data_IF_218151312391
#
_entry.id   IF_218151312391
#
_cell.length_a   1.000
_cell.length_b   1.000
_cell.length_c   1.000
_cell.angle_alpha   90.00
_cell.angle_beta   90.00
_cell.angle_gamma   90.00
#
_symmetry.space_group_name_H-M   'P 1'
#
loop_
_entity.id
_entity.type
_entity.pdbx_description
1 polymer ?
#
# COMPACT_ATOMS: atom_id res chain seq x y z
N UNK A 1 11.99 10.26 0.13
CA UNK A 1 11.24 10.80 -0.99
C UNK A 1 10.50 9.35 -1.24
N UNK A 2 9.45 8.80 -0.63
CA UNK A 2 8.74 7.65 -1.01
C UNK A 2 8.28 8.04 -2.12
N UNK A 3 8.64 7.36 -3.55
CA UNK A 3 8.15 7.57 -4.93
C UNK A 3 6.91 6.54 -5.16
N UNK A 4 5.28 7.35 -5.32
CA UNK A 4 4.31 6.48 -5.39
C UNK A 4 4.67 5.26 -6.12
N UNK A 5 4.55 4.38 -5.47
CA UNK A 5 4.67 2.74 -6.45
C UNK A 5 3.37 3.04 -7.10
N UNK A 6 2.17 3.43 -7.64
CA UNK A 6 0.99 3.26 -8.06
C UNK A 6 2.00 3.86 -8.90
N UNK A 7 2.25 4.87 -9.44
CA UNK A 7 3.08 5.64 -10.75
C UNK A 7 3.71 4.43 -11.47
N UNK A 8 4.80 3.75 -11.10
CA UNK A 8 5.76 2.90 -11.60
C UNK A 8 4.32 1.25 -12.16
N UNK A 9 3.54 1.28 -11.13
CA UNK A 9 2.57 0.09 -11.68
C UNK A 9 1.67 0.71 -12.55
N UNK A 10 0.91 2.43 -13.33
CA UNK A 10 0.46 2.32 -14.27
C UNK A 10 1.34 2.65 -15.29
N UNK A 11 2.91 2.98 -15.12
CA UNK A 11 3.64 3.12 -16.44
C UNK A 11 3.68 1.81 -17.31
N UNK A 12 3.50 0.38 -16.09
CA UNK A 12 3.59 -0.62 -16.39
C UNK A 12 2.37 -1.06 -17.27
N UNK A 13 0.98 -0.97 -16.68
CA UNK A 13 -0.03 -1.00 -17.42
C UNK A 13 -0.11 -0.43 -18.58
N UNK A 14 0.02 0.62 -19.00
CA UNK A 14 -0.12 1.67 -20.09
C UNK A 14 0.71 1.00 -21.47
N UNK A 15 2.00 0.63 -20.60
CA UNK A 15 3.40 0.16 -21.86
C UNK A 15 2.30 -1.20 -22.07
N UNK A 16 2.24 -2.09 -21.09
CA UNK A 16 1.29 -3.50 -21.60
C UNK A 16 -0.22 -3.42 -22.36
N UNK A 17 -0.85 -2.20 -22.16
CA UNK A 17 -2.08 -2.52 -22.84
C UNK A 17 -1.50 -1.82 -24.56
N UNK A 18 -0.89 -1.01 -24.71
CA UNK A 18 0.12 -0.42 -25.97
C UNK A 18 0.30 -1.47 -26.56
N UNK A 19 1.23 -2.64 -26.16
CA UNK A 19 1.79 -3.64 -26.12
C UNK A 19 0.54 -4.52 -26.95
N UNK A 20 -0.47 -4.92 -26.35
CA UNK A 20 -1.73 -5.69 -26.62
C UNK A 20 -2.06 -5.17 -27.56
N UNK A 21 -2.31 -3.68 -27.68
CA UNK A 21 -2.84 -2.97 -29.18
C UNK A 21 -2.32 -3.28 -30.51
N UNK A 22 -0.62 -2.70 -30.08
CA UNK A 22 0.28 -3.19 -31.39
C UNK A 22 -0.05 -4.76 -31.88
N UNK A 23 0.27 -5.99 -30.98
CA UNK A 23 0.18 -6.87 -31.06
C UNK A 23 -1.05 -7.51 -31.67
N UNK A 24 -2.18 -6.74 -31.43
CA UNK A 24 -3.86 -7.66 -31.56
C UNK A 24 -3.92 -7.84 -33.47
N UNK A 25 -4.60 -8.94 -33.48
CA UNK A 25 -4.75 -9.93 -34.41
C UNK A 25 -3.26 -10.04 -35.65
N UNK A 26 -2.33 -10.36 -34.95
CA UNK A 26 -1.11 -9.85 -35.50
C UNK A 26 0.01 -11.33 -35.08
N UNK A 27 0.40 -11.78 -36.39
CA UNK A 27 0.72 -13.16 -36.49
C UNK A 27 2.55 -12.74 -35.84
N UNK A 28 3.46 -14.13 -35.54
CA UNK A 28 5.08 -13.76 -35.83
C UNK A 28 5.66 -13.19 -36.77
N UNK A 29 5.07 -13.74 -38.10
CA UNK A 29 5.74 -13.53 -39.21
C UNK A 29 5.51 -11.44 -39.23
N UNK A 30 3.72 -11.44 -38.88
CA UNK A 30 3.66 -9.81 -39.07
C UNK A 30 4.74 -9.16 -38.55
N UNK A 31 5.36 -9.58 -37.02
CA UNK A 31 6.33 -8.72 -36.09
C UNK A 31 7.54 -9.05 -36.85
N UNK A 32 8.48 -9.87 -37.56
CA UNK A 32 9.13 -10.32 -37.96
C UNK A 32 9.33 -9.81 -39.13
N UNK A 33 8.61 -9.46 -39.92
CA UNK A 33 8.81 -8.33 -40.90
C UNK A 33 8.10 -7.10 -40.58
N UNK A 34 7.77 -6.14 -39.79
CA UNK A 34 7.37 -5.13 -39.26
C UNK A 34 8.12 -4.69 -38.48
N UNK A 35 9.18 -3.47 -38.77
CA UNK A 35 10.05 -2.61 -38.27
C UNK A 35 9.72 -1.48 -37.00
N UNK A 36 8.26 -1.23 -37.90
CA UNK A 36 7.63 -0.73 -37.02
C UNK A 36 6.96 -1.08 -35.79
N UNK A 37 6.90 -2.22 -35.88
CA UNK A 37 6.06 -3.34 -34.57
C UNK A 37 7.40 -3.49 -33.68
N UNK A 38 8.50 -4.16 -34.45
CA UNK A 38 9.61 -4.36 -33.19
C UNK A 38 9.75 -2.72 -32.59
N UNK A 39 10.02 -2.13 -33.01
CA UNK A 39 10.74 -0.93 -32.48
C UNK A 39 9.30 -0.53 -31.25
N UNK A 40 8.21 -0.31 -31.71
CA UNK A 40 6.69 0.14 -30.64
C UNK A 40 7.01 -0.81 -29.41
N UNK A 41 6.93 -2.29 -29.90
CA UNK A 41 6.97 -3.56 -28.45
C UNK A 41 8.39 -3.57 -27.56
N UNK A 42 9.53 -3.22 -28.34
CA UNK A 42 10.78 -3.49 -27.59
C UNK A 42 10.62 -2.08 -27.00
N UNK A 43 10.44 -0.69 -27.50
CA UNK A 43 10.17 0.43 -26.59
C UNK A 43 9.34 0.12 -25.63
N UNK A 44 8.00 -0.19 -25.38
CA UNK A 44 6.94 -0.84 -24.45
C UNK A 44 8.10 -1.61 -23.08
N UNK A 45 8.52 -3.01 -23.73
CA UNK A 45 9.43 -3.39 -22.64
C UNK A 45 10.17 -3.01 -22.13
N UNK A 46 11.08 -2.12 -22.67
CA UNK A 46 12.12 -0.84 -21.88
C UNK A 46 11.39 -0.25 -20.71
N UNK A 47 9.91 0.59 -21.19
CA UNK A 47 9.51 1.38 -19.98
C UNK A 47 9.09 0.81 -19.06
N UNK A 48 8.72 -0.58 -18.88
CA UNK A 48 8.31 -1.58 -18.32
C UNK A 48 9.29 -1.94 -17.55
N UNK A 49 10.76 -2.15 -17.67
CA UNK A 49 11.63 -2.66 -16.93
C UNK A 49 12.32 -1.09 -16.66
N UNK A 50 12.29 -0.12 -17.10
CA UNK A 50 12.84 1.37 -16.01
C UNK A 50 11.48 1.54 -15.02
N UNK A 51 10.23 0.80 -15.27
CA UNK A 51 9.14 1.20 -14.23
C UNK A 51 9.45 0.17 -12.92
N UNK A 52 10.04 -1.12 -13.36
CA UNK A 52 10.49 -2.19 -12.21
C UNK A 52 11.51 -1.70 -11.48
N UNK A 53 12.79 -1.31 -12.11
CA UNK A 53 13.68 -0.75 -11.60
C UNK A 53 13.33 0.30 -10.46
N UNK A 54 12.39 1.55 -10.62
CA UNK A 54 12.07 2.43 -9.55
C UNK A 54 10.92 1.90 -8.45
N UNK A 55 10.72 0.71 -8.86
CA UNK A 55 9.99 0.08 -7.71
C UNK A 55 11.31 0.18 -6.00
N UNK A 56 10.34 0.52 -4.73
CA UNK A 56 11.50 0.33 -3.39
C UNK A 56 11.81 -1.32 -3.54
N UNK A 57 12.54 -1.31 -2.67
CA UNK A 57 13.00 -3.37 -2.55
C UNK A 57 12.26 -3.61 -1.70
N UNK A 58 11.84 -2.71 -0.86
CA UNK A 58 10.77 -3.69 0.06
C UNK A 58 9.38 -3.60 -0.97
N UNK A 59 9.22 -3.19 -1.72
CA UNK A 59 7.96 -3.23 -2.33
C UNK A 59 8.14 -4.80 -3.25
N UNK A 60 9.13 -5.09 -3.88
CA UNK A 60 9.59 -6.20 -4.81
C UNK A 60 9.64 -7.54 -3.72
N UNK A 61 10.29 -7.29 -2.45
CA UNK A 61 10.14 -8.30 -1.48
C UNK A 61 9.23 -8.58 -0.73
N UNK A 62 8.28 -7.83 -1.11
CA UNK A 62 6.64 -8.27 -0.80
C UNK A 62 6.38 -9.30 -1.72
N UNK A 63 6.23 -8.64 -2.82
CA UNK A 63 5.55 -9.86 -4.51
C UNK A 63 6.71 -10.59 -5.06
N UNK A 64 7.62 -11.08 -4.26
CA UNK A 64 9.13 -12.00 -4.56
C UNK A 64 8.03 -13.15 -5.93
N UNK A 65 7.09 -13.36 -6.18
CA UNK A 65 6.68 -14.33 -6.89
C UNK A 65 6.84 -14.12 -8.09
N UNK A 66 6.92 -13.05 -8.62
CA UNK A 66 7.13 -11.83 -9.88
C UNK A 66 8.37 -11.92 -9.60
N UNK A 67 8.98 -12.40 -11.05
CA UNK A 67 10.43 -12.63 -11.57
C UNK A 67 11.03 -10.74 -11.60
N UNK A 68 10.99 -9.81 -10.62
CA UNK A 68 11.40 -8.59 -10.83
C UNK A 68 12.46 -8.53 -11.77
N UNK A 69 13.40 -9.28 -11.52
CA UNK A 69 14.48 -9.06 -12.14
C UNK A 69 14.85 -9.13 -13.19
N UNK A 70 14.20 -10.11 -13.92
CA UNK A 70 13.99 -10.63 -15.28
C UNK A 70 13.30 -9.64 -16.45
N UNK A 71 12.31 -8.96 -15.94
CA UNK A 71 11.81 -7.53 -16.52
C UNK A 71 12.38 -6.75 -16.10
N UNK A 72 13.17 -6.51 -15.33
CA UNK A 72 13.99 -4.91 -14.89
C UNK A 72 15.13 -5.47 -16.68
N UNK A 73 15.64 -6.27 -16.39
CA UNK A 73 16.89 -7.12 -17.46
C UNK A 73 16.36 -7.00 -18.75
N UNK A 74 15.16 -7.27 -19.27
CA UNK A 74 14.43 -7.68 -20.25
C UNK A 74 15.17 -7.01 -21.45
N UNK A 75 15.16 -5.79 -21.40
CA UNK A 75 16.41 -4.89 -22.59
C UNK A 75 17.48 -5.87 -23.05
N UNK A 76 18.35 -6.43 -21.43
CA UNK A 76 19.61 -6.74 -21.68
C UNK A 76 19.26 -7.97 -22.40
N UNK A 77 18.61 -9.16 -22.33
CA UNK A 77 18.14 -9.87 -22.04
C UNK A 77 17.92 -9.98 -24.04
N UNK A 78 16.75 -9.65 -24.49
CA UNK A 78 16.74 -9.58 -25.66
C UNK A 78 17.66 -9.16 -26.42
N UNK A 79 18.93 -8.40 -26.08
CA UNK A 79 19.96 -7.98 -26.78
C UNK A 79 21.08 -8.76 -27.09
N UNK A 80 21.42 -9.55 -25.45
CA UNK A 80 22.39 -10.19 -25.49
C UNK A 80 23.07 -11.56 -26.73
N UNK A 81 22.08 -12.18 -27.24
CA UNK A 81 22.33 -13.41 -28.31
C UNK A 81 23.60 -13.00 -29.35
N UNK A 82 23.01 -11.93 -30.26
CA UNK A 82 24.00 -11.06 -31.42
C UNK A 82 24.11 -10.25 -32.02
N UNK A 83 24.51 -9.13 -31.34
CA UNK A 83 24.83 -7.61 -32.00
C UNK A 83 22.98 -6.99 -31.82
N UNK A 84 22.16 -7.69 -31.45
CA UNK A 84 20.27 -7.84 -32.55
C UNK A 84 19.35 -7.85 -31.35
N UNK A 85 18.49 -7.59 -31.56
CA UNK A 85 17.50 -7.83 -30.98
C UNK A 85 16.74 -9.39 -31.17
N UNK A 86 16.88 -10.59 -30.05
CA UNK A 86 15.67 -11.62 -30.88
C UNK A 86 14.61 -11.76 -30.74
N UNK A 87 14.59 -11.69 -31.93
CA UNK A 87 12.84 -11.35 -32.62
C UNK A 87 11.82 -12.41 -32.06
N UNK A 88 12.59 -13.10 -31.57
CA UNK A 88 12.11 -14.86 -31.61
C UNK A 88 11.39 -14.63 -30.01
N UNK A 89 12.55 -14.35 -29.29
CA UNK A 89 12.20 -14.53 -28.25
C UNK A 89 11.53 -13.12 -27.64
N UNK A 90 11.59 -11.90 -28.06
CA UNK A 90 10.52 -10.60 -27.82
C UNK A 90 9.16 -11.21 -28.36
N UNK A 91 8.91 -11.82 -28.98
CA UNK A 91 7.58 -12.18 -29.55
C UNK A 91 7.05 -13.28 -28.47
N UNK A 92 8.13 -14.67 -28.17
CA UNK A 92 7.24 -14.91 -26.57
C UNK A 92 6.94 -14.27 -25.51
N UNK A 93 7.77 -13.56 -25.01
CA UNK A 93 7.82 -12.79 -24.00
C UNK A 93 6.18 -12.11 -24.29
N UNK A 94 5.77 -11.39 -25.21
CA UNK A 94 4.48 -10.60 -25.57
C UNK A 94 3.74 -11.43 -25.35
N UNK A 95 4.11 -12.69 -25.88
CA UNK A 95 2.63 -14.06 -25.84
C UNK A 95 2.30 -14.40 -24.72
N UNK A 96 3.64 -14.47 -23.25
CA UNK A 96 3.60 -15.52 -22.39
C UNK A 96 3.90 -14.76 -21.36
N UNK A 97 4.82 -13.89 -21.01
CA UNK A 97 4.99 -13.69 -19.72
C UNK A 97 4.36 -11.90 -19.40
N UNK A 98 4.73 -11.18 -20.53
CA UNK A 98 3.30 -10.28 -20.28
C UNK A 98 2.37 -9.68 -20.09
N UNK A 99 1.21 -10.70 -20.44
CA UNK A 99 -0.09 -11.03 -20.23
C UNK A 99 0.30 -11.49 -18.45
N UNK A 100 0.72 -12.76 -18.03
CA UNK A 100 0.91 -12.78 -16.59
C UNK A 100 1.35 -11.79 -15.71
N UNK A 101 2.32 -10.70 -16.50
CA UNK A 101 2.79 -9.96 -15.17
C UNK A 101 1.55 -8.96 -15.29
N UNK A 102 0.78 -8.35 -16.12
CA UNK A 102 -0.40 -7.76 -16.52
C UNK A 102 -1.79 -8.12 -15.28
N UNK A 103 -1.87 -9.53 -15.13
CA UNK A 103 -2.62 -10.51 -14.19
C UNK A 103 -2.12 -9.91 -12.59
N UNK A 104 -0.66 -10.00 -12.37
CA UNK A 104 -0.08 -9.54 -11.69
C UNK A 104 -0.35 -8.12 -10.84
N UNK A 105 0.30 -7.56 -11.95
CA UNK A 105 0.00 -5.95 -11.25
C UNK A 105 -1.24 -5.48 -11.28
N UNK A 106 -2.13 -5.92 -11.84
CA UNK A 106 -3.65 -5.29 -11.80
C UNK A 106 -4.40 -5.85 -10.23
N UNK A 107 -3.67 -6.93 -9.75
CA UNK A 107 -4.36 -7.65 -8.61
C UNK A 107 -3.52 -6.88 -7.34
N UNK A 108 -2.16 -6.30 -7.59
CA UNK A 108 -1.47 -5.54 -6.91
C UNK A 108 -2.23 -4.34 -6.22
N UNK A 109 -2.53 -3.76 -7.55
CA UNK A 109 -3.20 -2.46 -7.46
C UNK A 109 -4.73 -2.33 -7.25
N UNK A 110 -5.39 -3.83 -7.07
CA UNK A 110 -6.36 -3.77 -6.48
C UNK A 110 -6.01 -4.09 -4.70
N UNK A 111 -5.33 -4.54 -4.46
CA UNK A 111 -4.86 -4.20 -3.27
C UNK A 111 -4.27 -3.14 -2.57
N UNK A 112 -3.93 -2.39 -3.63
CA UNK A 112 -3.33 -1.26 -3.31
C UNK A 112 -4.36 -0.03 -2.99
N UNK A 113 -5.29 -0.57 -3.61
CA UNK A 113 -7.09 0.14 -3.83
C UNK A 113 -7.43 0.06 -2.55
N UNK A 114 -7.79 -1.43 -2.21
CA UNK A 114 -8.65 -2.08 -0.86
C UNK A 114 -8.37 -1.53 0.30
N UNK A 115 -6.75 -1.57 0.38
CA UNK A 115 -5.66 -0.74 1.50
C UNK A 115 -6.66 0.67 1.64
N UNK A 116 -6.14 1.37 0.85
CA UNK A 116 -6.63 2.88 1.38
C UNK A 116 -8.31 2.86 1.26
N UNK A 117 -9.10 2.49 0.71
CA UNK A 117 -10.60 2.26 1.39
C UNK A 117 -11.19 1.73 2.81
N UNK A 118 -9.91 1.33 3.49
CA UNK A 118 -10.07 0.27 4.93
C UNK A 118 -10.06 1.91 5.16
N UNK A 119 -11.07 1.67 6.45
CA UNK A 119 -11.54 2.64 7.45
C UNK A 119 -11.73 2.08 8.87
N UNK A 120 -11.25 2.39 9.68
CA UNK A 120 -11.09 1.87 11.08
C UNK A 120 -11.51 2.71 12.58
N UNK A 121 -11.92 2.42 12.95
CA UNK A 121 -12.31 3.74 14.76
C UNK A 121 -11.08 3.49 15.32
N UNK A 122 -11.01 4.72 15.71
CA UNK A 122 -9.72 4.81 17.12
C UNK A 122 -10.30 5.03 18.56
N UNK A 123 -10.17 4.26 19.62
CA UNK A 123 -10.37 4.63 20.51
C UNK A 123 -9.48 5.70 21.54
N UNK A 124 -9.70 7.22 21.43
CA UNK A 124 -8.84 8.15 21.55
C UNK A 124 -9.10 8.47 23.40
N UNK A 125 -8.00 8.36 23.54
CA UNK A 125 -8.10 8.91 25.88
C UNK A 125 -6.76 10.05 25.37
N UNK A 126 -6.63 11.15 26.18
CA UNK A 126 -5.38 12.42 26.38
C UNK A 126 -5.55 13.25 25.44
N UNK A 127 -4.83 13.41 24.65
CA UNK A 127 -4.25 14.31 23.57
C UNK A 127 -5.55 13.98 22.44
N UNK A 128 -5.59 13.10 22.13
CA UNK A 128 -6.36 12.31 20.47
C UNK A 128 -7.46 12.83 20.94
N UNK A 129 -8.07 12.90 21.85
CA UNK A 129 -9.72 13.53 22.30
C UNK A 129 -10.04 14.93 22.05
N UNK A 130 -8.48 15.77 21.76
CA UNK A 130 -9.10 17.29 21.37
C UNK A 130 -8.47 17.84 19.77
N UNK A 131 -10.03 18.54 19.52
CA UNK A 131 -10.30 18.98 17.99
C UNK A 131 -9.24 19.56 17.56
N UNK A 132 -7.92 20.08 18.14
CA UNK A 132 -7.16 21.00 17.67
C UNK A 132 -6.14 20.26 16.96
N UNK A 133 -5.87 19.54 18.03
CA UNK A 133 -5.01 18.20 18.05
C UNK A 133 -5.33 17.40 16.76
N UNK A 134 -6.81 16.66 16.32
CA UNK A 134 -6.52 16.09 15.29
C UNK A 134 -6.94 16.73 14.20
N UNK A 135 -7.12 18.19 14.10
CA UNK A 135 -6.49 18.87 12.73
C UNK A 135 -5.29 19.22 12.43
N UNK A 136 -4.63 19.40 13.50
CA UNK A 136 -3.27 19.35 13.70
C UNK A 136 -2.84 18.56 12.93
N UNK A 137 -3.17 17.11 13.12
CA UNK A 137 -2.43 15.93 12.58
C UNK A 137 -3.11 15.14 11.10
N UNK A 138 -4.57 15.44 10.99
CA UNK A 138 -4.75 14.85 9.92
C UNK A 138 -5.68 15.61 9.06
N UNK A 139 -5.42 17.12 9.79
CA UNK A 139 -6.56 18.00 8.64
C UNK A 139 -7.75 18.03 8.40
N UNK A 140 -8.88 17.55 9.66
CA UNK A 140 -10.00 17.76 9.73
C UNK A 140 -10.37 16.91 11.15
N UNK A 141 -11.52 16.88 11.44
CA UNK A 141 -11.87 16.11 12.87
C UNK A 141 -12.62 15.04 12.04
N UNK A 142 -12.70 14.12 12.46
CA UNK A 142 -13.21 12.58 12.55
C UNK A 142 -14.92 12.89 13.14
N UNK A 143 -15.97 11.77 12.71
CA UNK A 143 -16.78 11.81 13.94
C UNK A 143 -16.39 11.31 15.20
N UNK A 144 -16.97 11.80 15.82
CA UNK A 144 -16.31 11.79 17.55
C UNK A 144 -17.80 11.21 18.03
N UNK A 145 -17.70 10.09 18.93
CA UNK A 145 -18.55 9.46 19.77
C UNK A 145 -18.00 9.19 20.83
N UNK A 146 -19.03 9.65 22.50
CA UNK A 146 -18.55 9.65 23.25
C UNK A 146 -18.29 7.93 23.98
N UNK A 147 -17.82 7.35 24.35
CA UNK A 147 -17.84 5.97 24.53
C UNK A 147 -16.82 5.62 25.78
N UNK A 148 -16.68 4.19 26.17
CA UNK A 148 -15.72 3.67 26.78
C UNK A 148 -15.21 2.11 26.40
N UNK A 149 -13.72 2.00 26.77
CA UNK A 149 -13.19 0.33 26.60
C UNK A 149 -13.37 0.11 28.64
N UNK A 150 -13.55 -1.26 28.10
CA UNK A 150 -13.67 -1.95 29.20
C UNK A 150 -12.32 -2.85 29.51
N UNK A 151 -11.56 -3.27 30.79
CA UNK A 151 -10.23 -3.88 30.83
C UNK A 151 -8.88 -2.87 30.58
N UNK A 152 -9.14 -1.92 30.70
CA UNK A 152 -8.29 -0.93 31.12
C UNK A 152 -8.14 0.02 31.77
N UNK A 153 -7.07 0.35 32.36
CA UNK A 153 -6.85 1.60 33.00
C UNK A 153 -6.02 2.76 32.34
N UNK A 154 -6.22 3.81 33.04
CA UNK A 154 -5.17 5.18 32.23
C UNK A 154 -4.63 5.92 33.62
N UNK A 155 -3.77 5.59 33.14
CA UNK A 155 -2.51 6.23 34.23
C UNK A 155 -1.63 7.31 33.46
N UNK A 156 -1.07 8.23 34.77
CA UNK A 156 -0.21 9.00 34.11
C UNK A 156 1.43 8.65 34.53
N UNK A 157 1.90 8.71 33.19
CA UNK A 157 3.48 8.07 33.09
C UNK A 157 4.27 9.03 33.35
N UNK A 158 4.68 8.91 34.76
CA UNK A 158 5.74 9.82 35.22
C UNK A 158 7.40 9.92 34.63
N UNK A 159 7.67 9.12 34.15
CA UNK A 159 8.49 8.80 32.81
C UNK A 159 8.38 9.81 31.61
N UNK A 160 7.78 9.84 30.88
CA UNK A 160 7.93 10.36 30.03
C UNK A 160 6.28 11.84 30.06
N UNK A 161 5.77 11.75 31.17
CA UNK A 161 5.39 13.18 31.66
C UNK A 161 3.76 13.18 30.78
N UNK A 162 3.59 12.11 30.64
CA UNK A 162 2.05 12.01 29.49
C UNK A 162 1.09 10.43 30.11
N UNK A 163 -0.34 10.24 29.50
CA UNK A 163 -1.17 9.58 30.61
C UNK A 163 -1.14 8.66 29.61
N UNK A 164 -0.55 6.97 29.75
CA UNK A 164 -1.03 5.99 29.10
C UNK A 164 -2.22 5.44 29.48
N UNK A 165 -2.22 4.12 28.70
CA UNK A 165 -3.43 3.34 29.10
C UNK A 165 -2.64 1.44 29.26
N UNK A 166 -3.02 0.88 30.05
CA UNK A 166 -2.62 -0.48 30.00
C UNK A 166 -3.93 -1.15 30.55
N UNK A 167 -3.84 -2.95 30.31
CA UNK A 167 -4.59 -3.69 30.35
C UNK A 167 -4.85 -3.90 32.17
N UNK A 168 -5.91 -3.61 32.42
CA UNK A 168 -6.40 -3.88 34.04
C UNK A 168 -8.06 -4.44 33.83
N UNK A 169 -8.16 -5.67 34.96
CA UNK A 169 -9.35 -6.26 34.94
C UNK A 169 -10.04 -5.83 35.39
N UNK A 170 -11.37 -5.27 35.12
CA UNK A 170 -12.46 -4.76 35.95
C UNK A 170 -12.38 -3.47 36.03
N UNK A 171 -11.57 -3.10 35.35
CA UNK A 171 -11.27 -1.20 34.96
C UNK A 171 -11.75 -1.08 33.78
N UNK A 172 -12.10 0.17 33.98
CA UNK A 172 -12.66 0.86 32.48
C UNK A 172 -12.14 2.37 31.73
N UNK A 173 -11.67 3.24 30.75
CA UNK A 173 -11.50 4.37 30.19
C UNK A 173 -12.74 4.82 29.45
N UNK A 174 -13.00 5.74 30.15
CA UNK A 174 -13.91 6.42 29.58
C UNK A 174 -13.14 7.57 28.20
N UNK A 175 -13.18 8.00 27.20
CA UNK A 175 -13.00 8.54 25.98
C UNK A 175 -13.61 8.75 24.75
N UNK A 176 -13.37 8.74 23.33
CA UNK A 176 -13.50 9.09 22.57
C UNK A 176 -13.48 7.82 21.54
N UNK A 177 -14.73 7.41 20.46
CA UNK A 177 -14.45 6.75 19.68
C UNK A 177 -14.02 7.56 18.32
N UNK A 178 -13.07 7.54 17.73
CA UNK A 178 -12.84 8.36 16.25
C UNK A 178 -13.36 7.49 15.05
N UNK A 179 -14.21 7.99 14.13
CA UNK A 179 -14.77 7.08 13.48
C UNK A 179 -13.91 7.23 11.83
N UNK A 180 -13.90 6.70 11.03
CA UNK A 180 -13.85 6.45 9.79
C UNK A 180 -12.08 6.57 9.71
N UNK A 181 -11.10 6.54 10.17
CA UNK A 181 -9.97 6.82 9.94
C UNK A 181 -9.36 5.76 9.31
N UNK A 182 -8.70 6.73 8.15
CA UNK A 182 -8.48 5.65 6.62
C UNK A 182 -6.48 5.30 7.67
N UNK A 183 -5.90 4.22 6.42
CA UNK A 183 -4.93 4.05 6.71
C UNK A 183 -3.82 5.29 6.77
N UNK A 184 -4.09 5.67 6.23
CA UNK A 184 -2.85 7.18 6.42
C UNK A 184 -3.04 7.67 7.24
N UNK A 185 -4.63 8.35 8.10
CA UNK A 185 -4.73 8.83 8.91
C UNK A 185 -3.93 8.14 10.68
N UNK A 186 -4.49 6.88 10.24
CA UNK A 186 -4.59 5.85 11.86
C UNK A 186 -2.43 5.59 11.34
N UNK A 187 -2.08 5.82 10.74
CA UNK A 187 -0.19 5.90 10.28
C UNK A 187 0.38 7.30 11.03
N UNK A 188 -0.50 8.27 10.81
CA UNK A 188 -0.38 9.62 11.42
C UNK A 188 -0.09 9.53 12.76
N UNK A 189 -1.23 8.75 13.66
CA UNK A 189 -1.69 8.37 14.92
C UNK A 189 -0.78 7.82 15.18
N UNK A 190 0.30 6.77 14.63
CA UNK A 190 0.63 5.74 14.88
C UNK A 190 2.64 6.50 14.79
N UNK A 191 2.63 7.39 14.34
CA UNK A 191 3.94 8.47 14.07
C UNK A 191 3.88 9.18 15.28
N UNK A 192 2.39 10.27 15.86
CA UNK A 192 2.66 10.50 16.77
C UNK A 192 2.54 10.30 18.42
N UNK A 193 2.03 8.56 18.41
CA UNK A 193 2.40 8.23 19.79
C UNK A 193 3.34 7.39 19.69
N UNK A 194 4.54 7.58 18.79
CA UNK A 194 5.46 6.61 18.39
C UNK A 194 5.68 5.38 19.05
N UNK A 195 4.79 4.87 17.46
CA UNK A 195 4.73 3.31 17.69
C UNK A 195 5.86 2.40 17.95
N UNK A 196 5.89 1.54 18.71
CA UNK A 196 6.82 0.93 19.04
C UNK A 196 8.37 1.28 19.63
N UNK A 197 7.89 2.02 20.09
CA UNK A 197 9.01 3.05 21.01
C UNK A 197 8.40 2.68 22.16
N UNK A 198 7.19 3.63 22.32
CA UNK A 198 6.82 4.30 24.01
C UNK A 198 5.37 3.63 23.97
N UNK A 199 4.28 3.30 22.49
CA UNK A 199 3.23 2.39 22.33
C UNK A 199 3.28 1.33 21.74
N UNK A 200 1.96 0.24 22.11
CA UNK A 200 1.56 -0.61 20.81
C UNK A 200 -0.19 -0.07 21.08
N UNK A 201 0.07 -0.66 19.73
CA UNK A 201 -1.75 -0.64 19.10
C UNK A 201 -2.73 -2.39 19.34
N UNK A 202 -3.13 -2.11 19.78
CA UNK A 202 -4.56 -3.12 19.95
C UNK A 202 -5.73 -3.41 19.73
N UNK A 203 -6.49 -4.45 19.24
CA UNK A 203 -7.73 -4.19 18.31
C UNK A 203 -8.12 -4.77 19.73
N UNK A 204 -9.29 -3.89 20.16
CA UNK A 204 -10.89 -4.11 21.35
C UNK A 204 -11.76 -3.29 21.23
N UNK A 205 -12.59 -3.56 21.77
CA UNK A 205 -14.03 -3.35 21.90
C UNK A 205 -14.56 -1.93 22.62
N UNK A 206 -14.97 -1.03 22.07
CA UNK A 206 -15.24 0.27 22.80
C UNK A 206 -17.24 0.08 22.55
N UNK A 207 -17.75 0.85 23.51
CA UNK A 207 -19.10 0.91 23.91
C UNK A 207 -19.93 2.51 24.22
N UNK A 208 -19.99 2.70 23.17
CA UNK A 208 -20.70 3.98 23.70
C UNK A 208 -22.32 4.16 24.63
N UNK A 209 -21.88 5.76 24.38
CA UNK A 209 -23.24 5.93 25.74
C UNK A 209 -24.54 5.19 25.04
N UNK A 210 -24.93 4.75 24.07
CA UNK A 210 -25.90 4.40 23.72
C UNK A 210 -25.99 2.64 23.04
N UNK A 211 -25.02 2.30 24.45
CA UNK A 211 -24.80 0.60 24.27
C UNK A 211 -24.48 -0.23 22.82
N UNK A 212 -24.00 1.08 21.98
CA UNK A 212 -23.44 0.52 20.43
C UNK A 212 -21.78 -0.21 21.13
N UNK A 213 -21.44 -1.67 20.61
CA UNK A 213 -20.28 -1.74 20.25
C UNK A 213 -19.98 -1.42 19.01
N UNK A 214 -18.49 -1.14 18.97
CA UNK A 214 -17.38 -0.55 18.23
C UNK A 214 -15.80 -1.28 17.88
N UNK A 215 -15.83 -1.86 17.03
CA UNK A 215 -14.58 -2.28 17.07
C UNK A 215 -13.67 -1.35 16.57
N UNK A 216 -12.50 -1.23 17.36
CA UNK A 216 -11.27 -0.05 17.69
C UNK A 216 -10.01 -0.29 17.64
N UNK A 217 -9.10 0.32 17.65
CA UNK A 217 -7.86 0.21 17.94
C UNK A 217 -7.81 1.24 19.05
N UNK A 218 -6.42 0.47 20.02
CA UNK A 218 -6.04 1.49 21.49
C UNK A 218 -4.54 1.93 21.30
N UNK A 219 -4.20 2.63 21.54
CA UNK A 219 -2.82 3.00 21.77
C UNK A 219 -2.66 2.62 23.54
N UNK A 220 -1.43 1.70 23.59
CA UNK A 220 -1.27 1.24 24.97
C UNK A 220 -0.04 1.71 25.84
N UNK A 221 0.60 2.10 26.77
CA UNK A 221 1.97 2.31 27.04
C UNK A 221 2.68 0.56 27.40
N UNK A 222 4.12 1.13 26.54
CA UNK A 222 4.53 0.05 26.23
C UNK A 222 5.57 -0.74 28.16
#
# INVERSE_FOLDING_TARGET
MRKDVKIYLNHILESIELIEEYTKDKTEDDFFTSKFLQDAVIRRIEIIGEAIKNLPMEFREKYNHIPWKEFAEMRDILIRKYFGVDLGLTWEVVKKDIPKLKEEILKIMEELDKNKNNKYNVFAYGELMKKERLLELINRVPKMIEGRVYGYEKFFDETIGYYGARKKEGSYIDGIILLDITDKELGIFDDYEDLDVYYIREKTTAVSEDGRKYDVYIYLRK
#
